data_IF_879461572162
#
_entry.id   IF_879461572162
#
_cell.length_a   1.000
_cell.length_b   1.000
_cell.length_c   1.000
_cell.angle_alpha   90.00
_cell.angle_beta   90.00
_cell.angle_gamma   90.00
#
_symmetry.space_group_name_H-M   'P 1'
#
loop_
_entity.id
_entity.type
_entity.pdbx_description
1 polymer ?
#
# COMPACT_ATOMS: atom_id res chain seq x y z
N UNK A 1 6.22 -3.85 16.73
CA UNK A 1 6.18 -3.06 15.68
C UNK A 1 5.73 -1.89 15.23
N UNK A 2 6.47 -0.61 14.89
CA UNK A 2 6.00 0.46 14.73
C UNK A 2 6.54 0.99 13.29
N UNK A 3 5.71 1.92 12.51
CA UNK A 3 5.78 2.98 11.57
C UNK A 3 5.45 3.87 11.50
N UNK A 4 6.95 4.44 11.00
CA UNK A 4 6.95 6.14 11.16
C UNK A 4 7.26 7.06 10.25
N UNK A 5 6.79 8.12 9.71
CA UNK A 5 7.05 9.05 8.51
C UNK A 5 6.00 9.04 7.46
N UNK A 6 6.09 9.06 5.99
CA UNK A 6 5.23 8.53 5.36
C UNK A 6 4.56 7.15 4.99
N UNK A 7 5.02 6.17 5.63
CA UNK A 7 4.58 5.05 5.91
C UNK A 7 3.43 4.75 6.86
N UNK A 8 3.32 5.78 7.63
CA UNK A 8 2.20 6.00 8.63
C UNK A 8 0.79 6.63 8.46
N UNK A 9 0.03 6.23 8.93
CA UNK A 9 -1.13 7.34 8.66
C UNK A 9 -1.27 7.77 10.28
N UNK A 10 -0.96 8.92 11.22
CA UNK A 10 -0.92 9.54 12.60
C UNK A 10 -2.28 10.32 11.96
N UNK A 11 -2.79 11.19 11.17
CA UNK A 11 -4.22 11.88 11.24
C UNK A 11 -3.36 13.05 11.10
N UNK A 12 -2.47 13.35 11.13
CA UNK A 12 -1.22 14.71 10.79
C UNK A 12 -2.33 15.44 8.96
N UNK A 13 -2.11 14.55 8.45
CA UNK A 13 -2.66 15.09 7.05
C UNK A 13 -3.74 15.29 6.39
N UNK A 14 -4.58 14.26 6.60
CA UNK A 14 -5.55 14.46 6.90
C UNK A 14 -6.07 14.03 5.35
N UNK A 15 -7.10 14.98 4.39
CA UNK A 15 -7.16 14.69 3.41
C UNK A 15 -6.42 15.43 2.06
N UNK A 16 -5.09 16.26 2.85
CA UNK A 16 -3.91 16.69 1.92
C UNK A 16 -3.00 16.88 2.19
N UNK A 17 -1.87 16.44 1.89
CA UNK A 17 -0.67 17.25 2.74
C UNK A 17 -0.17 18.87 2.86
N UNK A 18 -0.19 19.51 3.67
CA UNK A 18 0.73 20.28 3.64
C UNK A 18 2.60 20.72 3.44
N UNK A 19 2.80 21.18 3.00
CA UNK A 19 4.07 21.45 2.56
C UNK A 19 4.75 21.99 4.06
N UNK A 20 5.95 21.12 4.25
CA UNK A 20 7.03 20.73 5.04
C UNK A 20 6.83 19.68 6.33
N UNK A 21 5.54 19.60 6.41
CA UNK A 21 4.50 18.95 7.77
C UNK A 21 5.36 17.38 7.50
N UNK A 22 5.60 16.91 6.61
CA UNK A 22 6.38 15.00 6.43
C UNK A 22 7.69 15.33 7.27
N UNK A 23 8.19 15.92 6.92
CA UNK A 23 9.87 15.94 7.64
C UNK A 23 9.32 16.21 9.05
N UNK A 24 8.98 17.71 9.82
CA UNK A 24 8.52 17.30 10.99
C UNK A 24 7.52 16.32 11.32
N UNK A 25 7.01 15.60 10.76
CA UNK A 25 6.31 14.22 11.40
C UNK A 25 7.10 13.09 11.74
N UNK A 26 8.15 13.04 10.64
CA UNK A 26 9.23 11.89 10.96
C UNK A 26 9.67 11.99 12.22
N UNK A 27 10.36 13.47 11.85
CA UNK A 27 11.14 13.78 13.17
C UNK A 27 10.49 13.84 14.66
N UNK A 28 9.23 14.17 14.87
CA UNK A 28 8.73 14.23 16.10
C UNK A 28 7.87 12.78 16.29
N UNK A 29 7.64 11.74 15.73
CA UNK A 29 7.30 10.43 15.93
C UNK A 29 8.40 9.57 16.13
N UNK A 30 9.58 9.91 15.32
CA UNK A 30 10.99 9.20 15.46
C UNK A 30 11.40 9.54 16.72
N UNK A 31 11.68 10.59 17.50
CA UNK A 31 11.52 10.58 18.75
C UNK A 31 10.75 9.89 19.40
N UNK A 32 9.75 10.39 19.65
CA UNK A 32 8.52 9.06 20.64
C UNK A 32 8.59 8.22 20.61
N UNK A 33 9.27 7.31 19.29
CA UNK A 33 9.22 5.71 19.33
C UNK A 33 10.68 5.30 19.43
N UNK A 34 11.59 6.38 19.52
CA UNK A 34 12.44 5.83 20.07
C UNK A 34 12.67 6.11 21.80
N UNK A 35 12.11 6.85 22.40
CA UNK A 35 12.01 7.15 23.40
C UNK A 35 11.15 5.75 24.35
N UNK A 36 9.87 5.33 23.51
CA UNK A 36 9.29 4.31 24.41
C UNK A 36 9.86 2.93 23.95
N UNK A 37 10.27 2.63 22.81
CA UNK A 37 11.75 1.52 22.59
C UNK A 37 12.61 1.65 23.77
N UNK A 38 13.47 2.76 24.20
CA UNK A 38 14.31 2.76 25.04
C UNK A 38 13.77 2.46 26.59
N UNK A 39 12.58 3.19 27.24
CA UNK A 39 11.77 2.66 28.02
C UNK A 39 11.52 1.50 28.02
N UNK A 40 11.16 0.30 26.48
CA UNK A 40 11.00 -1.03 26.62
C UNK A 40 11.64 -1.69 26.94
N UNK A 41 12.97 -1.80 25.98
CA UNK A 41 13.76 -2.59 25.44
C UNK A 41 14.46 -3.28 27.02
N UNK A 42 14.68 -2.92 28.12
CA UNK A 42 15.28 -4.14 28.52
C UNK A 42 14.14 -4.89 29.28
N UNK A 43 12.62 -4.80 29.05
CA UNK A 43 11.73 -5.79 29.13
C UNK A 43 11.36 -6.67 28.08
N UNK A 44 11.86 -6.28 27.23
CA UNK A 44 11.75 -7.33 25.46
C UNK A 44 11.90 -8.78 25.82
N UNK A 45 11.27 -9.74 25.74
CA UNK A 45 11.67 -11.00 25.93
C UNK A 45 12.91 -10.88 24.66
N UNK A 46 13.72 -12.17 25.00
CA UNK A 46 14.51 -12.79 23.78
C UNK A 46 14.20 -12.95 22.64
N UNK A 47 15.13 -12.56 21.43
CA UNK A 47 14.43 -12.91 20.12
C UNK A 47 13.85 -14.60 20.18
N UNK A 48 13.09 -14.85 19.48
CA UNK A 48 12.60 -15.85 18.61
C UNK A 48 13.71 -16.92 17.97
N UNK A 49 13.89 -18.24 17.81
CA UNK A 49 14.65 -18.78 16.85
C UNK A 49 13.48 -18.36 15.80
N UNK A 50 13.93 -18.24 14.21
CA UNK A 50 13.67 -17.67 13.35
C UNK A 50 14.11 -18.88 12.26
N UNK A 51 13.22 -19.01 11.21
CA UNK A 51 13.26 -20.42 10.55
C UNK A 51 14.09 -19.27 9.33
N UNK A 52 15.45 -20.49 8.95
CA UNK A 52 15.81 -19.57 7.48
C UNK A 52 14.51 -19.71 6.06
N UNK A 53 14.85 -18.69 5.41
CA UNK A 53 14.25 -18.70 4.48
C UNK A 53 14.27 -20.17 3.41
N UNK A 54 13.41 -20.64 2.69
CA UNK A 54 13.20 -21.74 2.11
C UNK A 54 12.97 -21.88 0.67
N UNK A 55 14.09 -21.41 -0.15
CA UNK A 55 14.08 -21.71 -1.66
C UNK A 55 14.24 -23.18 -2.34
N UNK A 56 14.19 -24.18 -1.43
CA UNK A 56 14.04 -25.57 -2.20
C UNK A 56 12.93 -26.08 -3.36
N UNK A 57 12.09 -25.10 -3.15
CA UNK A 57 10.74 -25.78 -4.02
C UNK A 57 10.70 -24.67 -5.50
N UNK A 58 11.32 -23.57 -5.59
CA UNK A 58 11.16 -22.42 -6.70
C UNK A 58 12.72 -23.26 -7.60
N UNK A 59 12.12 -22.41 -8.67
CA UNK A 59 13.05 -22.68 -9.74
C UNK A 59 13.38 -21.15 -10.17
N UNK A 60 14.55 -21.33 -11.09
CA UNK A 60 14.75 -20.06 -11.75
C UNK A 60 13.81 -19.63 -12.77
N UNK A 61 13.52 -18.61 -13.06
CA UNK A 61 12.68 -17.90 -13.99
C UNK A 61 13.65 -17.89 -15.17
N UNK A 62 13.11 -18.10 -16.47
CA UNK A 62 13.70 -17.09 -17.66
C UNK A 62 12.77 -16.14 -18.06
N UNK A 63 11.73 -15.86 -17.25
CA UNK A 63 10.62 -14.92 -17.95
C UNK A 63 10.74 -13.64 -16.64
N UNK A 64 11.68 -13.07 -16.70
CA UNK A 64 12.58 -12.04 -16.04
C UNK A 64 11.35 -10.56 -16.42
N UNK A 65 11.31 -10.72 -18.04
CA UNK A 65 10.35 -9.72 -19.24
C UNK A 65 9.24 -9.70 -18.18
N UNK A 66 8.12 -11.07 -17.83
CA UNK A 66 6.81 -11.10 -17.40
C UNK A 66 6.39 -9.71 -16.14
N UNK A 67 7.56 -9.88 -15.26
CA UNK A 67 8.08 -8.78 -14.01
C UNK A 67 8.01 -7.71 -14.63
N UNK A 68 8.75 -7.21 -15.46
CA UNK A 68 9.08 -5.74 -16.53
C UNK A 68 7.28 -4.97 -17.04
N UNK A 69 6.86 -6.17 -17.66
CA UNK A 69 5.43 -5.74 -18.14
C UNK A 69 4.52 -5.65 -16.99
N UNK A 70 4.37 -6.49 -16.36
CA UNK A 70 3.52 -6.31 -15.35
C UNK A 70 3.83 -4.64 -14.14
N UNK A 71 4.46 -4.73 -13.84
CA UNK A 71 5.50 -2.99 -13.39
C UNK A 71 4.76 -2.21 -14.43
N UNK A 72 4.80 -2.00 -15.47
CA UNK A 72 4.47 -0.96 -16.69
C UNK A 72 2.78 -1.14 -16.62
N UNK A 73 2.12 -2.31 -16.56
CA UNK A 73 1.04 -2.27 -16.66
C UNK A 73 0.55 -1.59 -15.54
N UNK A 74 0.98 -2.16 -14.05
CA UNK A 74 0.36 -1.34 -13.11
C UNK A 74 0.09 -0.31 -13.09
N UNK A 75 1.15 0.47 -13.40
CA UNK A 75 1.58 2.33 -13.40
C UNK A 75 0.67 2.99 -14.22
N UNK A 76 0.76 2.14 -15.12
CA UNK A 76 -0.13 3.01 -16.34
C UNK A 76 -1.54 3.02 -16.46
N UNK A 77 -2.16 1.69 -15.80
CA UNK A 77 -4.02 1.67 -15.13
C UNK A 77 -4.23 3.00 -13.90
N UNK A 78 -2.78 2.35 -13.05
CA UNK A 78 -2.77 3.24 -11.61
C UNK A 78 -3.44 4.57 -12.21
N UNK A 79 -2.03 5.58 -12.82
CA UNK A 79 -2.67 6.75 -13.42
C UNK A 79 -3.67 7.11 -14.16
N UNK A 80 -4.25 6.03 -15.24
CA UNK A 80 -5.65 6.47 -16.15
C UNK A 80 -6.79 6.51 -15.22
N UNK A 81 -6.85 5.19 -14.14
CA UNK A 81 -7.97 5.22 -13.36
C UNK A 81 -7.85 5.42 -12.09
N UNK A 82 -6.71 6.07 -11.46
CA UNK A 82 -6.57 5.99 -10.10
C UNK A 82 -6.01 7.26 -9.72
N UNK A 83 -5.84 8.28 -10.71
CA UNK A 83 -4.71 9.28 -10.63
C UNK A 83 -5.87 10.18 -10.21
N UNK A 84 -5.63 12.16 -10.53
CA UNK A 84 -5.77 12.86 -10.58
C UNK A 84 -7.61 12.78 -10.17
N UNK A 85 -8.24 12.87 -11.12
CA UNK A 85 -9.69 12.79 -11.58
C UNK A 85 -10.42 11.34 -11.56
N UNK A 86 -11.18 10.83 -11.02
CA UNK A 86 -11.63 9.10 -10.77
C UNK A 86 -12.89 9.33 -11.29
N UNK A 87 -13.65 8.09 -10.98
CA UNK A 87 -15.00 7.61 -11.22
C UNK A 87 -15.03 6.24 -11.12
N UNK A 88 -16.49 6.16 -10.48
CA UNK A 88 -16.56 4.74 -9.69
C UNK A 88 -16.74 3.58 -10.89
N UNK A 89 -16.32 3.82 -12.35
CA UNK A 89 -16.38 2.87 -13.50
C UNK A 89 -14.73 2.80 -13.27
N UNK A 90 -14.14 3.79 -13.70
CA UNK A 90 -13.07 3.65 -13.55
C UNK A 90 -12.32 2.60 -12.21
N UNK A 91 -12.70 3.06 -10.89
CA UNK A 91 -12.11 2.72 -10.06
C UNK A 91 -12.29 0.95 -10.19
N UNK A 92 -13.59 0.73 -10.21
CA UNK A 92 -14.27 -0.59 -10.70
C UNK A 92 -13.13 -1.52 -12.00
N UNK A 93 -12.79 -0.62 -12.68
CA UNK A 93 -11.91 -1.14 -13.70
C UNK A 93 -10.55 -1.42 -13.36
N UNK A 94 -9.84 -0.69 -12.37
CA UNK A 94 -8.56 -0.89 -11.64
C UNK A 94 -8.82 -2.16 -10.54
N UNK A 95 -9.55 -1.83 -9.80
CA UNK A 95 -9.76 -3.04 -9.00
C UNK A 95 -9.73 -4.57 -9.64
N UNK A 96 -10.66 -4.90 -11.00
CA UNK A 96 -10.06 -6.11 -11.76
C UNK A 96 -8.89 -6.30 -11.99
N UNK A 97 -8.55 -5.48 -12.58
CA UNK A 97 -7.07 -4.59 -13.32
C UNK A 97 -6.19 -5.66 -11.78
N UNK A 98 -6.49 -5.10 -11.01
CA UNK A 98 -5.01 -4.97 -9.44
C UNK A 98 -5.40 -6.81 -9.24
N UNK A 99 -6.87 -6.94 -9.66
CA UNK A 99 -6.77 -8.35 -8.44
C UNK A 99 -6.42 -9.71 -9.70
N UNK A 100 -6.08 -8.88 -11.05
CA UNK A 100 -5.57 -10.20 -11.93
C UNK A 100 -3.88 -10.23 -11.80
N UNK A 101 -3.54 -9.30 -11.60
CA UNK A 101 -2.34 -9.35 -11.46
C UNK A 101 -1.59 -10.01 -9.89
N UNK A 102 -2.74 -9.44 -8.89
CA UNK A 102 -1.81 -10.13 -7.65
C UNK A 102 -2.25 -11.30 -7.54
N UNK A 103 -2.93 -11.94 -8.88
CA UNK A 103 -3.02 -13.86 -8.83
C UNK A 103 -1.72 -14.70 -9.26
N UNK A 104 -1.80 -13.61 -10.52
CA UNK A 104 -0.17 -13.74 -11.95
C UNK A 104 0.69 -13.73 -10.91
N UNK A 105 1.08 -12.73 -10.09
CA UNK A 105 2.36 -12.46 -9.05
C UNK A 105 2.15 -13.07 -7.86
N UNK A 106 1.22 -13.78 -7.50
CA UNK A 106 1.03 -14.68 -6.49
C UNK A 106 1.79 -16.18 -6.84
N UNK A 107 0.59 -16.59 -8.15
CA UNK A 107 1.11 -17.82 -8.82
C UNK A 107 2.83 -17.49 -9.12
N UNK A 108 3.19 -16.37 -9.75
CA UNK A 108 4.70 -16.63 -10.35
C UNK A 108 5.43 -16.52 -8.78
N UNK A 109 5.40 -15.49 -7.82
CA UNK A 109 6.01 -16.20 -6.89
C UNK A 109 6.25 -17.39 -6.06
N UNK A 110 5.11 -17.98 -6.05
CA UNK A 110 4.92 -19.63 -5.99
C UNK A 110 5.99 -20.43 -5.84
N UNK A 111 6.48 -20.25 -7.02
CA UNK A 111 6.77 -21.20 -8.41
C UNK A 111 8.68 -20.64 -8.66
N UNK A 112 8.66 -19.68 -8.42
CA UNK A 112 10.06 -18.81 -8.80
C UNK A 112 10.88 -18.15 -7.48
N UNK A 113 12.20 -18.29 -7.74
CA UNK A 113 13.29 -17.96 -7.25
C UNK A 113 12.82 -16.45 -6.56
N UNK A 114 13.13 -15.65 -5.71
CA UNK A 114 12.22 -14.31 -5.39
C UNK A 114 13.68 -13.56 -6.02
N UNK A 115 13.25 -12.53 -6.72
CA UNK A 115 14.19 -11.77 -7.07
C UNK A 115 14.06 -10.31 -6.58
N UNK A 116 14.45 -9.32 -6.31
CA UNK A 116 14.66 -7.72 -5.84
C UNK A 116 12.82 -7.33 -6.44
N UNK A 117 13.08 -7.12 -8.03
CA UNK A 117 11.76 -7.03 -9.18
C UNK A 117 10.29 -7.79 -8.90
N UNK A 118 10.61 -8.47 -8.24
CA UNK A 118 9.47 -9.26 -7.78
C UNK A 118 8.95 -9.07 -6.75
N UNK A 119 9.97 -8.75 -5.42
CA UNK A 119 9.84 -8.35 -4.24
C UNK A 119 8.68 -6.84 -4.82
N UNK A 120 9.24 -6.24 -5.35
CA UNK A 120 8.80 -4.70 -5.98
C UNK A 120 7.68 -4.80 -6.37
N UNK A 121 7.81 -5.70 -7.29
CA UNK A 121 6.20 -5.90 -8.24
C UNK A 121 5.06 -6.29 -7.15
N UNK A 122 5.45 -7.35 -6.61
CA UNK A 122 4.39 -7.40 -5.53
C UNK A 122 3.73 -6.82 -4.30
N UNK A 123 4.74 -6.07 -4.04
CA UNK A 123 4.66 -5.17 -3.16
C UNK A 123 3.64 -3.61 -3.65
N UNK A 124 4.03 -3.31 -4.81
CA UNK A 124 3.20 -2.49 -5.30
C UNK A 124 1.96 -2.94 -5.64
N UNK A 125 1.08 -4.20 -6.19
CA UNK A 125 0.44 -4.67 -6.52
C UNK A 125 -0.50 -4.74 -5.18
N UNK A 126 -0.09 -5.10 -3.87
CA UNK A 126 -0.28 -5.20 -2.20
C UNK A 126 -1.30 -3.64 -2.26
N UNK A 127 -0.24 -2.86 -2.59
CA UNK A 127 -0.46 -1.05 -2.25
C UNK A 127 -1.56 -0.89 -3.17
N UNK A 128 -1.37 -1.19 -4.36
CA UNK A 128 -2.45 -0.58 -5.32
C UNK A 128 -3.91 -1.48 -5.26
N UNK A 129 -3.87 -2.04 -4.51
CA UNK A 129 -4.89 -3.19 -4.36
C UNK A 129 -5.70 -1.99 -3.17
N UNK A 130 -4.99 -1.79 -2.12
CA UNK A 130 -5.25 -0.97 -0.91
C UNK A 130 -5.84 0.68 -1.45
N UNK A 131 -4.82 1.16 -1.89
CA UNK A 131 -5.40 2.89 -2.51
C UNK A 131 -6.44 2.23 -3.15
N UNK A 132 -7.06 1.34 -4.37
CA UNK A 132 -7.98 1.42 -4.72
C UNK A 132 -9.29 1.18 -4.22
N UNK A 133 -8.88 0.04 -3.17
CA UNK A 133 -10.10 -0.12 -1.71
C UNK A 133 -10.38 0.79 -1.59
N UNK A 134 -9.69 1.70 -1.17
CA UNK A 134 -10.06 2.79 -0.10
C UNK A 134 -10.57 3.77 -0.94
N UNK A 135 -10.23 4.38 -1.90
CA UNK A 135 -10.63 5.23 -3.07
C UNK A 135 -12.29 4.78 -3.50
N UNK A 136 -12.76 3.41 -3.40
CA UNK A 136 -14.32 3.02 -4.04
C UNK A 136 -14.80 3.11 -2.84
N UNK A 137 -14.54 3.34 -1.25
CA UNK A 137 -14.77 3.25 -0.06
C UNK A 137 -15.54 5.01 -0.18
N UNK A 138 -14.90 5.52 -1.00
CA UNK A 138 -14.88 7.37 -0.49
C UNK A 138 -15.92 7.27 -1.25
N UNK A 139 -17.79 8.39 -1.16
CA UNK A 139 -18.32 8.49 -2.08
C UNK A 139 -18.56 9.98 -1.81
N UNK A 140 -17.26 10.69 -1.72
CA UNK A 140 -17.27 11.87 -1.53
C UNK A 140 -16.03 12.35 -2.25
N UNK A 141 -16.22 13.75 -2.76
CA UNK A 141 -15.13 14.70 -3.32
C UNK A 141 -14.10 15.69 -2.28
N UNK A 142 -13.27 15.32 -1.86
CA UNK A 142 -12.27 15.70 -0.54
C UNK A 142 -10.76 15.73 -0.60
N UNK A 143 -10.01 17.22 -0.99
CA UNK A 143 -8.41 17.44 -0.79
C UNK A 143 -8.09 16.18 -2.04
N UNK A 144 -6.98 15.58 -1.80
CA UNK A 144 -6.64 14.39 -2.59
C UNK A 144 -7.61 13.30 -4.03
N UNK A 145 -8.35 13.34 -2.77
CA UNK A 145 -9.65 12.27 -3.54
C UNK A 145 -10.51 13.31 -4.24
N UNK A 146 -10.55 13.44 -5.63
CA UNK A 146 -11.37 14.07 -6.84
C UNK A 146 -12.41 13.13 -7.50
N UNK A 147 -13.76 13.01 -7.64
CA UNK A 147 -14.56 12.04 -7.85
C UNK A 147 -15.58 12.61 -8.48
N UNK A 148 -15.91 11.78 -9.78
CA UNK A 148 -16.66 12.94 -10.87
C UNK A 148 -17.90 12.51 -10.68
N UNK A 149 -18.61 11.45 -9.93
CA UNK A 149 -19.45 10.51 -9.41
C UNK A 149 -19.87 11.41 -8.25
N UNK A 150 -19.28 11.87 -7.48
CA UNK A 150 -19.51 12.35 -5.95
C UNK A 150 -18.70 13.50 -5.91
N UNK A 151 -19.07 15.04 -6.78
CA UNK A 151 -18.00 16.37 -6.80
C UNK A 151 -18.22 16.86 -4.94
N UNK A 152 -19.32 16.59 -4.32
CA UNK A 152 -19.57 17.02 -3.24
C UNK A 152 -19.22 16.62 -1.82
N UNK A 153 -18.34 17.52 -1.18
CA UNK A 153 -17.91 17.16 0.11
C UNK A 153 -18.74 16.92 1.34
N UNK A 154 -18.62 15.81 2.10
CA UNK A 154 -19.57 15.27 3.32
C UNK A 154 -19.46 15.86 4.30
N UNK A 155 -20.38 16.37 5.23
CA UNK A 155 -20.66 17.00 6.30
C UNK A 155 -19.32 16.96 7.28
N UNK A 156 -19.10 15.75 7.75
CA UNK A 156 -18.55 15.01 8.37
C UNK A 156 -17.54 14.26 7.87
N UNK A 157 -16.18 14.34 8.05
CA UNK A 157 -15.04 14.16 7.53
C UNK A 157 -14.57 12.71 7.76
N UNK A 158 -14.40 11.81 7.35
CA UNK A 158 -13.81 10.47 7.85
C UNK A 158 -12.94 9.86 7.44
N UNK A 159 -12.03 9.51 7.69
CA UNK A 159 -10.44 8.45 7.80
C UNK A 159 -11.24 7.53 6.56
N UNK A 160 -10.66 6.59 5.65
CA UNK A 160 -10.81 5.32 5.20
C UNK A 160 -9.77 4.09 5.73
N UNK A 161 -10.54 3.51 6.60
CA UNK A 161 -9.98 2.49 7.05
C UNK A 161 -10.25 0.93 6.96
N UNK A 162 -8.77 0.36 6.06
CA UNK A 162 -8.82 -1.09 6.09
C UNK A 162 -8.38 -2.25 7.17
N UNK A 163 -9.40 -3.13 7.35
CA UNK A 163 -9.12 -3.82 8.33
C UNK A 163 -8.14 -4.91 7.42
N UNK A 164 -7.39 -5.90 7.97
CA UNK A 164 -7.23 -6.87 7.38
C UNK A 164 -8.00 -8.32 7.61
N UNK A 165 -8.65 -7.73 9.18
CA UNK A 165 -9.27 -8.86 10.23
C UNK A 165 -10.85 -8.91 9.10
N UNK A 166 -11.19 -8.17 8.77
CA UNK A 166 -12.70 -7.89 8.42
C UNK A 166 -12.57 -8.00 6.70
N UNK A 167 -13.54 -9.15 6.96
CA UNK A 167 -14.07 -9.68 5.23
C UNK A 167 -14.96 -8.82 4.71
N UNK A 168 -14.45 -8.30 3.75
CA UNK A 168 -15.77 -6.93 2.84
C UNK A 168 -16.19 -8.51 1.88
#
# INVERSE_FOLDING_TARGET
LYAVGEVSQSGLHGANRLASNSILECLVFGVAVADDIAAAWDMLPAPPQTRAWDESRVTDSDEEVVVSHNWAELRRFMWDYVGIVRSTKRLERAAHRVKTLRKEVHDYYSDFRVTPDLIELRNLVQVADLIVRSARRRHESRGLHYSLDYPATDAIPRDTILDPWTRD
#
